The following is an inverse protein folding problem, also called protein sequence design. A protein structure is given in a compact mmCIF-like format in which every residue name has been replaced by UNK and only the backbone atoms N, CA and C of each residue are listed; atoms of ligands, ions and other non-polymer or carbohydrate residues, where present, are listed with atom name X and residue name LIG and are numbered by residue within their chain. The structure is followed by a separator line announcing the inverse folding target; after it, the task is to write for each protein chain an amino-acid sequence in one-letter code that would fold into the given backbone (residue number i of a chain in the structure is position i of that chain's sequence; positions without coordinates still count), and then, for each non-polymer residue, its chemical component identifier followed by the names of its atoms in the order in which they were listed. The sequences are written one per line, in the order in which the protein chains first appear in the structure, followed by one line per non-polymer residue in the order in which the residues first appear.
data_IF_000565559362
#
_entry.id   IF_000565559362
#
_cell.length_a   1.000
_cell.length_b   1.000
_cell.length_c   1.000
_cell.angle_alpha   90.00
_cell.angle_beta   90.00
_cell.angle_gamma   90.00
#
_symmetry.space_group_name_H-M   'P 1'
#
loop_
_entity.id
_entity.type
_entity.pdbx_description
1 polymer ?
#
# COMPACT_ATOMS: atom_id res chain seq x y z
N UNK A 1 23.18 15.07 -2.00
CA UNK A 1 21.57 15.57 -1.55
C UNK A 1 21.60 13.58 -1.72
N UNK A 2 20.33 13.73 -0.94
CA UNK A 2 19.39 12.35 -0.90
C UNK A 2 18.13 12.50 -1.57
N UNK A 3 17.92 11.64 -2.41
CA UNK A 3 16.84 11.41 -2.88
C UNK A 3 15.47 10.49 -2.18
N UNK A 4 14.62 10.86 -2.01
CA UNK A 4 13.72 9.94 -1.54
C UNK A 4 13.27 9.80 -2.27
N UNK A 5 12.65 8.10 -2.34
CA UNK A 5 12.62 7.51 -3.58
C UNK A 5 11.05 6.23 -2.60
N UNK A 6 10.22 6.33 -4.05
CA UNK A 6 9.29 5.11 -2.99
C UNK A 6 8.95 4.25 -4.04
N UNK A 7 8.82 2.84 -3.77
CA UNK A 7 9.05 1.37 -4.15
C UNK A 7 8.00 0.70 -3.82
N UNK A 8 7.38 0.21 -4.72
CA UNK A 8 6.58 -1.22 -5.00
C UNK A 8 6.85 -2.24 -4.33
N UNK A 9 6.25 -2.38 -2.88
CA UNK A 9 7.50 -3.64 -2.36
C UNK A 9 6.21 -5.12 -2.24
N UNK A 10 5.38 -4.42 -2.32
CA UNK A 10 3.87 -5.71 -2.52
C UNK A 10 2.68 -5.37 -3.45
N UNK A 11 2.29 -6.46 -4.16
CA UNK A 11 1.29 -6.43 -4.58
C UNK A 11 -0.03 -7.39 -3.96
N UNK A 12 -1.19 -7.56 -3.71
CA UNK A 12 -2.03 -8.08 -3.52
C UNK A 12 -3.86 -7.41 -3.80
N UNK A 13 -4.79 -8.54 -3.73
CA UNK A 13 -5.71 -8.67 -3.64
C UNK A 13 -6.37 -8.77 -2.62
N UNK A 14 -7.78 -7.82 -2.78
CA UNK A 14 -8.55 -7.69 -1.53
C UNK A 14 -10.31 -7.75 -2.40
N UNK A 15 -11.14 -7.84 -0.91
CA UNK A 15 -12.41 -8.14 -1.64
C UNK A 15 -13.40 -7.36 -0.81
N UNK A 16 -14.65 -6.80 -1.19
CA UNK A 16 -15.77 -5.82 -0.62
C UNK A 16 -16.11 -6.79 -0.11
N UNK A 17 -17.63 -6.53 0.84
CA UNK A 17 -19.04 -7.82 1.05
C UNK A 17 -19.42 -8.10 -0.25
N UNK A 18 -19.41 -7.80 -1.45
CA UNK A 18 -20.14 -7.94 -2.40
C UNK A 18 -19.24 -8.59 -3.44
N UNK A 19 -17.98 -9.29 -3.36
CA UNK A 19 -17.31 -10.23 -3.59
C UNK A 19 -16.02 -9.55 -4.85
N UNK A 20 -16.76 -8.18 -4.85
CA UNK A 20 -15.38 -7.39 -5.73
C UNK A 20 -14.18 -7.56 -5.84
N UNK A 21 -13.05 -7.74 -6.45
CA UNK A 21 -11.77 -7.56 -6.26
C UNK A 21 -11.21 -5.91 -6.82
N UNK A 22 -10.00 -6.20 -5.66
CA UNK A 22 -9.54 -4.63 -5.58
C UNK A 22 -7.98 -5.33 -5.51
N UNK A 23 -7.15 -4.68 -6.35
CA UNK A 23 -5.64 -4.80 -6.32
C UNK A 23 -4.97 -3.85 -5.41
N UNK A 24 -4.42 -3.94 -4.23
CA UNK A 24 -3.53 -2.95 -3.98
C UNK A 24 -2.31 -3.18 -4.36
N UNK A 25 -1.52 -1.99 -4.14
CA UNK A 25 -0.42 -2.03 -4.34
C UNK A 25 0.42 -1.03 -2.90
N UNK A 26 1.37 -2.00 -2.45
CA UNK A 26 2.05 -1.61 -0.97
C UNK A 26 3.78 -1.32 -1.56
N UNK A 27 3.38 0.26 -1.15
CA UNK A 27 4.40 1.68 -1.21
C UNK A 27 5.52 1.68 -0.19
N UNK A 28 6.63 1.45 -0.03
CA UNK A 28 7.58 2.13 1.02
C UNK A 28 8.28 3.40 0.65
N UNK A 29 8.78 4.44 1.46
CA UNK A 29 9.58 5.39 0.88
C UNK A 29 10.69 5.24 1.53
N UNK A 30 11.20 5.40 0.74
CA UNK A 30 13.16 5.32 1.97
C UNK A 30 14.11 6.42 0.99
N UNK A 31 15.43 6.03 1.03
CA UNK A 31 16.81 6.71 0.96
C UNK A 31 17.50 5.91 0.50
N UNK A 32 17.83 6.30 -0.86
CA UNK A 32 18.96 5.40 -1.15
C UNK A 32 20.33 6.67 -0.83
N UNK A 33 21.65 5.70 -0.41
CA UNK A 33 23.00 6.20 0.11
C UNK A 33 23.74 6.12 -1.01
N UNK A 34 24.73 6.95 -0.77
CA UNK A 34 25.75 6.90 -1.48
C UNK A 34 26.52 4.77 -1.84
N UNK A 35 25.85 4.75 -0.81
CA UNK A 35 26.06 3.08 -0.53
C UNK A 35 25.60 1.97 -1.25
N UNK A 36 24.80 2.79 -1.61
CA UNK A 36 23.57 1.72 -2.26
C UNK A 36 22.65 0.93 -1.87
N UNK A 37 22.71 1.38 0.04
CA UNK A 37 21.55 1.18 0.65
C UNK A 37 20.48 1.71 0.53
N UNK A 38 19.53 0.85 0.27
CA UNK A 38 18.12 1.41 0.44
C UNK A 38 17.19 1.12 2.24
N UNK A 39 16.76 2.58 2.42
CA UNK A 39 16.62 2.27 3.95
C UNK A 39 15.23 3.25 4.32
N UNK A 40 14.29 2.36 4.99
CA UNK A 40 12.85 2.90 4.61
C UNK A 40 13.00 4.01 5.62
N UNK A 41 11.87 4.67 5.21
CA UNK A 41 11.43 6.29 5.79
C UNK A 41 10.00 6.42 5.95
N UNK A 42 9.64 5.84 7.79
CA UNK A 42 8.32 6.17 7.51
C UNK A 42 7.61 4.50 7.15
N UNK A 43 6.15 4.59 7.09
CA UNK A 43 5.86 3.08 7.31
C UNK A 43 5.26 3.69 5.70
N UNK A 44 4.88 2.01 5.76
CA UNK A 44 4.32 1.59 3.90
C UNK A 44 3.12 2.25 3.69
N UNK A 45 2.85 2.57 2.14
CA UNK A 45 1.51 3.23 2.11
C UNK A 45 0.48 1.81 0.77
N UNK A 46 -0.36 2.08 1.03
CA UNK A 46 -1.72 1.22 0.47
C UNK A 46 -1.80 2.50 -0.27
N UNK A 47 -2.55 1.59 -1.92
CA UNK A 47 -3.14 2.16 -2.66
C UNK A 47 -3.85 1.45 -3.78
N UNK A 48 -4.75 1.57 -4.19
CA UNK A 48 -5.71 0.82 -5.23
C UNK A 48 -4.82 0.86 -6.43
N UNK A 49 -5.19 -0.12 -7.54
CA UNK A 49 -4.60 0.06 -8.68
C UNK A 49 -4.96 1.76 -9.84
N UNK A 50 -5.53 2.40 -9.05
CA UNK A 50 -6.01 3.83 -10.12
C UNK A 50 -5.39 4.36 -8.88
N UNK A 51 -4.50 4.69 -8.05
CA UNK A 51 -3.97 5.18 -6.99
C UNK A 51 -4.83 5.71 -5.95
N UNK A 52 -5.89 5.49 -5.56
CA UNK A 52 -6.80 5.90 -4.31
C UNK A 52 -6.50 5.38 -3.34
N UNK A 53 -5.96 6.38 -2.45
CA UNK A 53 -5.13 5.89 -1.24
C UNK A 53 -6.25 4.66 -0.11
N UNK A 54 -5.83 3.84 0.58
CA UNK A 54 -5.93 2.83 0.90
C UNK A 54 -5.46 2.58 2.60
N UNK A 55 -6.34 2.74 3.38
CA UNK A 55 -5.54 2.97 4.98
C UNK A 55 -5.79 1.37 5.85
N UNK A 56 -4.68 1.14 5.94
CA UNK A 56 -4.83 -0.21 6.78
C UNK A 56 -5.54 -0.30 8.41
N UNK A 57 -6.34 -1.18 8.69
CA UNK A 57 -6.87 -1.41 9.72
C UNK A 57 -6.44 -2.39 10.17
N UNK A 58 -5.91 -3.31 9.86
CA UNK A 58 -5.64 -4.70 10.65
C UNK A 58 -5.03 -5.71 9.57
N UNK A 59 -4.16 -6.70 9.91
CA UNK A 59 -3.79 -7.66 9.03
C UNK A 59 -4.68 -7.66 7.77
N UNK A 60 -5.75 -8.10 8.16
CA UNK A 60 -6.72 -8.61 6.68
C UNK A 60 -8.03 -7.70 6.65
N UNK A 61 -7.67 -6.35 7.58
CA UNK A 61 -9.07 -5.33 7.06
C UNK A 61 -8.24 -3.99 6.54
N UNK A 62 -8.69 -3.54 5.32
CA UNK A 62 -8.11 -2.56 4.65
C UNK A 62 -9.11 -1.12 4.33
N UNK A 63 -9.40 0.02 4.32
CA UNK A 63 -10.02 0.93 4.21
C UNK A 63 -9.82 1.60 3.01
N UNK A 64 -10.82 2.40 2.25
CA UNK A 64 -10.76 3.01 0.68
C UNK A 64 -10.82 4.47 1.42
N UNK A 65 -9.77 5.11 1.63
CA UNK A 65 -10.14 6.50 2.38
C UNK A 65 -10.82 7.51 2.07
N UNK A 66 -11.32 7.36 0.41
CA UNK A 66 -12.51 8.04 -0.15
C UNK A 66 -13.83 7.89 -0.27
N UNK A 67 -13.86 6.26 0.14
CA UNK A 67 -15.28 5.85 0.15
C UNK A 67 -15.82 5.32 1.62
N UNK A 68 -14.61 5.12 2.24
CA UNK A 68 -14.65 4.29 3.56
C UNK A 68 -15.06 2.76 3.36
N UNK A 69 -14.88 2.46 2.16
CA UNK A 69 -15.22 1.40 1.91
C UNK A 69 -14.73 0.48 2.36
N UNK A 70 -15.06 -0.65 2.75
CA UNK A 70 -13.79 -1.79 3.69
C UNK A 70 -13.69 -2.97 3.09
N UNK A 71 -12.12 -2.97 2.95
CA UNK A 71 -11.76 -4.90 1.68
C UNK A 71 -10.87 -5.20 2.98
N UNK A 72 -10.92 -6.95 2.84
CA UNK A 72 -10.47 -7.67 3.38
C UNK A 72 -9.64 -8.57 2.76
N UNK A 73 -8.52 -9.18 2.85
CA UNK A 73 -8.19 -10.55 2.57
C UNK A 73 -9.24 -11.62 1.85
N UNK A 74 -9.00 -11.95 0.23
CA UNK A 74 -9.84 -13.23 0.29
C UNK A 74 -9.74 -14.54 0.84
N UNK A 75 -8.78 -14.53 1.26
CA UNK A 75 -8.20 -15.98 2.06
C UNK A 75 -7.01 -15.53 3.55
#
# INVERSE_FOLDING_TARGET
MQNRETQQINEFELIDDHGNEYTIFEYQEGTQKPSLKWIKAGQSRFRLSDGTPVDKVDDNTFKIATTHKVLHRAR
#
